data_IF_086428672208
#
_entry.id   IF_086428672208
#
_cell.length_a   1.000
_cell.length_b   1.000
_cell.length_c   1.000
_cell.angle_alpha   90.00
_cell.angle_beta   90.00
_cell.angle_gamma   90.00
#
_symmetry.space_group_name_H-M   'P 1'
#
loop_
_entity.id
_entity.type
_entity.pdbx_description
1 polymer ?
#
# COMPACT_ATOMS: atom_id res chain seq x y z
N UNK A 1 -10.17 7.07 16.69
CA UNK A 1 -11.60 8.12 16.61
C UNK A 1 -11.79 8.72 17.25
N UNK A 2 -11.08 8.97 18.73
CA UNK A 2 -12.13 9.87 19.78
C UNK A 2 -11.02 10.99 19.51
N UNK A 3 -9.57 10.77 19.27
CA UNK A 3 -8.53 11.79 18.85
C UNK A 3 -9.10 12.77 17.69
N UNK A 4 -9.77 11.94 16.59
CA UNK A 4 -10.13 12.49 15.40
C UNK A 4 -11.34 13.63 15.68
N UNK A 5 -12.16 12.49 16.59
CA UNK A 5 -13.11 13.59 16.29
C UNK A 5 -13.22 14.45 17.37
N UNK A 6 -12.02 14.38 17.92
CA UNK A 6 -11.94 15.97 18.37
C UNK A 6 -10.97 17.02 17.76
N UNK A 7 -10.46 16.55 16.34
CA UNK A 7 -9.90 17.10 15.83
C UNK A 7 -10.67 17.52 14.51
N UNK A 8 -12.29 17.22 14.51
CA UNK A 8 -13.07 17.68 13.42
C UNK A 8 -12.39 17.14 12.08
N UNK A 9 -11.87 15.61 12.16
CA UNK A 9 -11.61 15.43 10.56
C UNK A 9 -12.48 13.83 10.73
N UNK A 10 -13.23 14.00 11.09
CA UNK A 10 -14.20 12.61 11.00
C UNK A 10 -14.76 13.01 9.67
N UNK A 11 -15.22 11.25 8.93
CA UNK A 11 -15.75 11.70 7.72
C UNK A 11 -15.26 12.49 6.72
N UNK A 12 -13.83 12.53 6.57
CA UNK A 12 -12.91 13.10 5.54
C UNK A 12 -12.18 11.91 5.04
N UNK A 13 -11.78 11.98 3.48
CA UNK A 13 -10.74 11.25 3.21
C UNK A 13 -9.30 11.31 3.54
N UNK A 14 -8.71 12.58 3.93
CA UNK A 14 -8.01 13.12 4.78
C UNK A 14 -7.80 12.22 6.14
N UNK A 15 -9.06 11.65 6.70
CA UNK A 15 -8.37 10.49 7.75
C UNK A 15 -8.09 9.61 8.01
N UNK A 16 -8.71 8.92 6.69
CA UNK A 16 -7.87 8.22 6.10
C UNK A 16 -6.48 7.94 5.93
N UNK A 17 -6.06 8.68 5.01
CA UNK A 17 -4.62 8.63 4.37
C UNK A 17 -3.62 9.29 5.71
N UNK A 18 -4.20 10.22 6.67
CA UNK A 18 -3.40 10.70 7.70
C UNK A 18 -3.31 9.52 8.85
N UNK A 19 -4.42 8.54 9.34
CA UNK A 19 -4.09 7.30 9.71
C UNK A 19 -3.01 6.41 9.09
N UNK A 20 -3.24 5.99 7.95
CA UNK A 20 -2.39 5.57 7.37
C UNK A 20 -0.72 5.62 7.48
N UNK A 21 -0.76 6.64 7.15
CA UNK A 21 0.94 8.19 7.07
C UNK A 21 1.66 7.88 8.29
N UNK A 22 0.84 7.58 9.58
CA UNK A 22 1.41 8.52 10.72
C UNK A 22 1.17 6.83 11.28
N UNK A 23 0.78 6.15 10.90
CA UNK A 23 1.02 4.58 11.86
C UNK A 23 1.66 3.86 11.13
N UNK A 24 2.76 4.48 10.44
CA UNK A 24 3.56 3.59 9.16
C UNK A 24 3.42 2.38 9.59
N UNK A 25 3.81 1.46 8.98
CA UNK A 25 3.19 -0.32 8.91
C UNK A 25 4.84 -0.81 9.00
N UNK A 26 5.09 -1.09 10.28
CA UNK A 26 6.31 -1.94 10.83
C UNK A 26 6.92 -2.66 9.47
N UNK A 27 5.87 -3.58 8.72
CA UNK A 27 6.18 -4.79 7.97
C UNK A 27 6.95 -3.48 6.56
N UNK A 28 6.73 -2.28 6.15
CA UNK A 28 7.43 -1.80 5.38
C UNK A 28 8.51 -1.44 5.52
N UNK A 29 8.89 -0.86 6.82
CA UNK A 29 10.09 -0.67 7.22
C UNK A 29 11.12 -1.36 7.20
N UNK A 30 10.46 -3.24 7.67
CA UNK A 30 11.74 -4.18 7.80
C UNK A 30 11.91 -4.49 6.26
N UNK A 31 10.96 -4.54 5.32
CA UNK A 31 10.91 -4.91 3.78
C UNK A 31 12.24 -3.99 3.65
N UNK A 32 11.82 -2.49 3.51
CA UNK A 32 13.13 -1.87 3.14
C UNK A 32 14.56 -2.22 3.38
N UNK A 33 14.17 -1.91 4.85
CA UNK A 33 15.59 -2.25 5.46
C UNK A 33 16.00 -3.26 4.50
N UNK A 34 15.78 -4.37 4.70
CA UNK A 34 16.01 -5.45 3.94
C UNK A 34 16.36 -5.60 2.92
N UNK A 35 15.94 -4.84 1.82
CA UNK A 35 16.57 -4.56 0.39
C UNK A 35 17.47 -4.04 0.55
N UNK A 36 17.27 -2.64 1.57
CA UNK A 36 19.05 -2.00 1.17
C UNK A 36 20.54 -2.30 1.47
N UNK A 37 20.06 -3.59 2.31
CA UNK A 37 20.81 -4.39 2.89
C UNK A 37 21.59 -5.14 1.93
N UNK A 38 21.04 -5.43 0.72
CA UNK A 38 21.36 -5.97 -0.73
C UNK A 38 21.94 -5.01 -1.65
N UNK A 39 21.77 -4.06 -1.72
CA UNK A 39 22.79 -2.83 -2.30
C UNK A 39 24.04 -2.55 -1.81
N UNK A 40 24.93 -3.00 -2.40
CA UNK A 40 26.82 -2.94 -2.13
C UNK A 40 26.51 -1.37 -1.69
N UNK A 41 27.55 -1.20 -0.55
CA UNK A 41 28.08 -0.12 -0.08
C UNK A 41 29.21 0.77 -1.00
N UNK A 42 29.79 -0.35 -1.79
CA UNK A 42 30.98 0.24 -2.46
C UNK A 42 30.58 1.42 -3.44
N UNK A 43 28.77 1.29 -4.53
CA UNK A 43 27.91 2.36 -4.90
C UNK A 43 28.29 3.69 -4.16
N UNK A 44 27.69 3.71 -2.90
CA UNK A 44 27.61 4.62 -2.00
C UNK A 44 29.17 5.29 -1.87
N UNK A 45 30.08 4.95 -1.84
CA UNK A 45 31.58 5.09 -1.11
C UNK A 45 32.35 5.95 -2.63
N UNK A 46 31.85 4.83 -3.32
CA UNK A 46 32.25 5.57 -4.29
C UNK A 46 32.00 7.18 -5.26
N UNK A 47 30.16 7.19 -4.73
CA UNK A 47 29.73 8.58 -5.24
C UNK A 47 30.06 9.49 -4.35
N UNK A 48 30.57 8.85 -2.69
CA UNK A 48 31.19 9.47 -2.13
C UNK A 48 32.79 10.67 -2.36
N UNK A 49 33.14 10.07 -3.00
CA UNK A 49 34.70 10.45 -3.57
C UNK A 49 34.27 10.89 -4.70
N UNK A 50 33.12 10.75 -5.55
CA UNK A 50 32.60 11.95 -6.61
C UNK A 50 32.34 13.32 -6.13
N UNK A 51 31.88 13.61 -4.69
CA UNK A 51 31.36 14.15 -3.92
C UNK A 51 29.90 14.81 -4.14
N UNK A 52 29.25 13.31 -4.37
CA UNK A 52 27.91 13.38 -4.07
C UNK A 52 27.51 13.88 -2.32
N UNK A 53 26.13 14.22 -2.18
CA UNK A 53 25.82 14.57 -0.97
C UNK A 53 24.89 13.25 -0.31
N UNK A 54 25.16 12.74 0.59
CA UNK A 54 24.08 11.77 1.08
C UNK A 54 22.81 11.75 0.55
N UNK A 55 21.92 13.18 0.41
CA UNK A 55 20.77 13.34 -0.34
C UNK A 55 20.79 12.99 -1.97
N UNK A 56 21.99 13.45 -2.35
CA UNK A 56 22.08 13.07 -3.54
C UNK A 56 22.41 11.90 -3.92
N UNK A 57 23.42 11.14 -3.41
CA UNK A 57 23.19 9.32 -3.07
C UNK A 57 22.06 8.54 -2.71
N UNK A 58 21.66 9.15 -2.39
CA UNK A 58 19.82 8.69 -2.05
C UNK A 58 19.11 8.61 -3.19
N UNK A 59 19.14 9.76 -3.75
CA UNK A 59 18.35 10.03 -5.03
C UNK A 59 18.18 9.60 -6.37
N UNK A 60 19.75 10.10 -6.48
CA UNK A 60 20.67 9.22 -7.33
C UNK A 60 20.61 7.71 -8.27
N UNK A 61 21.27 7.01 -6.50
CA UNK A 61 21.38 5.72 -6.60
C UNK A 61 20.78 4.97 -5.67
N UNK A 62 20.14 5.07 -5.11
CA UNK A 62 19.40 4.17 -3.41
C UNK A 62 17.89 3.72 -4.15
N UNK A 63 17.80 5.32 -4.75
CA UNK A 63 16.17 5.21 -4.87
C UNK A 63 15.97 4.37 -6.13
N UNK A 64 16.04 4.71 -7.18
CA UNK A 64 16.41 4.31 -8.71
C UNK A 64 16.81 2.49 -8.52
N UNK A 65 17.33 1.83 -7.94
CA UNK A 65 18.14 0.83 -7.31
C UNK A 65 16.95 0.01 -6.78
N UNK A 66 16.43 0.70 -5.97
CA UNK A 66 15.01 0.45 -5.14
C UNK A 66 13.37 0.55 -5.58
N UNK A 67 13.51 0.71 -7.00
CA UNK A 67 12.32 0.46 -7.88
C UNK A 67 11.53 -1.05 -7.42
N UNK A 68 12.40 -2.26 -7.38
CA UNK A 68 11.66 -3.09 -7.04
C UNK A 68 10.87 -3.33 -5.88
N UNK A 69 11.63 -2.81 -4.52
CA UNK A 69 10.86 -2.91 -3.40
C UNK A 69 9.94 -1.90 -3.19
N UNK A 70 9.63 -0.47 -3.87
CA UNK A 70 8.73 0.49 -4.25
C UNK A 70 7.67 -0.41 -4.80
N UNK A 71 7.96 -1.07 -5.70
CA UNK A 71 6.88 -1.26 -6.41
C UNK A 71 6.21 -2.78 -5.41
N UNK A 72 6.78 -3.34 -5.04
CA UNK A 72 6.07 -4.74 -3.96
C UNK A 72 5.12 -3.67 -2.56
N UNK A 73 6.21 -2.26 -2.51
CA UNK A 73 5.08 -1.79 -1.20
C UNK A 73 4.27 -0.76 -1.93
N UNK A 74 3.66 -0.37 -3.25
CA UNK A 74 3.15 0.12 -3.91
C UNK A 74 1.51 -0.59 -3.46
N UNK A 75 2.11 -2.11 -4.16
CA UNK A 75 1.42 -3.29 -4.55
C UNK A 75 0.47 -3.12 -3.13
N UNK A 76 1.60 -3.86 -2.11
CA UNK A 76 0.89 -4.14 -0.84
C UNK A 76 -0.13 -2.95 -0.36
N UNK A 77 0.18 -2.03 -0.50
CA UNK A 77 -0.35 -0.62 0.23
C UNK A 77 -1.68 -0.59 -0.41
N UNK A 78 -1.70 -0.66 -2.37
CA UNK A 78 -2.77 -0.43 -2.72
C UNK A 78 -4.05 -1.54 -2.55
N UNK A 79 -3.15 -2.93 -2.43
CA UNK A 79 -4.39 -4.48 -1.64
C UNK A 79 -4.93 -4.51 -1.09
N UNK A 80 -3.89 -3.39 0.17
CA UNK A 80 -4.39 -3.31 1.95
C UNK A 80 -5.40 -2.35 1.49
N UNK A 81 -5.37 -1.65 0.95
CA UNK A 81 -6.52 0.42 1.45
C UNK A 81 -7.56 0.07 0.57
N UNK A 82 -7.65 -0.86 -0.33
CA UNK A 82 -8.81 -1.38 -1.22
C UNK A 82 -9.56 -2.15 -0.59
N UNK A 83 -8.76 -3.10 -0.30
CA UNK A 83 -9.46 -4.13 0.68
C UNK A 83 -9.93 -3.68 2.23
N UNK A 84 -9.40 -2.42 2.44
CA UNK A 84 -9.99 -2.15 3.84
C UNK A 84 -11.63 -1.62 4.34
N UNK A 85 -11.98 -2.60 5.13
CA UNK A 85 -13.24 -2.33 5.89
C UNK A 85 -13.51 -1.33 6.91
N UNK A 86 -12.89 -1.68 7.88
CA UNK A 86 -12.41 -1.61 9.38
C UNK A 86 -11.97 -0.22 9.85
N UNK A 87 -11.18 0.46 8.83
CA UNK A 87 -10.86 2.14 8.69
C UNK A 87 -11.81 2.82 8.65
N UNK A 88 -12.49 2.72 7.11
CA UNK A 88 -13.73 3.59 6.74
C UNK A 88 -14.81 3.11 7.65
N UNK A 89 -15.13 2.09 7.90
CA UNK A 89 -15.92 2.00 8.56
C UNK A 89 -16.44 2.52 10.70
N UNK A 90 -15.14 2.89 10.58
CA UNK A 90 -15.08 4.16 12.20
C UNK A 90 -14.76 4.97 11.80
N UNK A 91 -14.31 5.37 10.13
CA UNK A 91 -13.92 7.20 9.97
C UNK A 91 -15.44 8.03 9.36
N UNK A 92 -16.04 7.13 8.64
CA UNK A 92 -17.00 7.39 7.55
C UNK A 92 -18.23 7.41 7.96
N UNK A 93 -19.04 8.36 7.36
CA UNK A 93 -20.38 8.35 8.32
C UNK A 93 -21.48 8.76 6.73
N UNK A 94 -20.61 9.30 5.94
CA UNK A 94 -21.61 9.82 5.10
C UNK A 94 -21.97 8.60 4.26
N UNK A 95 -22.66 8.53 3.06
CA UNK A 95 -23.22 7.24 2.32
C UNK A 95 -22.68 7.33 0.77
N UNK A 96 -22.42 8.65 0.50
CA UNK A 96 -21.73 8.94 -0.85
C UNK A 96 -19.92 9.06 -0.30
N UNK A 97 -19.64 8.87 0.56
CA UNK A 97 -18.16 8.49 0.94
C UNK A 97 -17.65 7.31 1.13
N UNK A 98 -18.87 6.26 1.29
CA UNK A 98 -18.59 5.20 1.60
C UNK A 98 -17.52 4.25 0.47
N UNK A 99 -16.76 3.54 1.31
CA UNK A 99 -15.49 2.73 -0.01
C UNK A 99 -16.50 1.86 -0.55
N UNK A 100 -15.90 1.03 -1.90
CA UNK A 100 -16.17 0.02 -2.18
C UNK A 100 -16.77 -1.34 -1.30
N UNK A 101 -15.75 -1.39 -0.73
CA UNK A 101 -15.84 -2.70 0.90
C UNK A 101 -17.13 -2.49 1.60
N UNK A 102 -17.35 -1.29 1.93
CA UNK A 102 -18.23 -0.96 2.77
C UNK A 102 -19.67 -1.02 1.65
N UNK A 103 -19.80 -0.60 1.00
CA UNK A 103 -20.48 -0.77 -0.40
C UNK A 103 -21.16 -2.00 -0.50
N UNK A 104 -20.14 -2.99 -0.23
CA UNK A 104 -20.47 -4.83 -0.52
C UNK A 104 -20.90 -5.38 0.33
N UNK A 105 -20.55 -4.84 1.90
CA UNK A 105 -21.42 -4.96 3.05
C UNK A 105 -22.62 -4.67 2.97
N UNK A 106 -23.43 -3.93 2.01
CA UNK A 106 -24.77 -3.32 2.11
C UNK A 106 -25.84 -4.63 1.84
N UNK A 107 -25.25 -5.13 0.67
CA UNK A 107 -25.85 -6.53 0.27
C UNK A 107 -25.91 -7.49 0.79
N UNK A 108 -25.34 -7.86 2.08
CA UNK A 108 -25.38 -8.04 3.31
C UNK A 108 -26.13 -7.81 3.93
N UNK A 109 -27.39 -7.65 4.01
CA UNK A 109 -28.65 -6.96 4.72
C UNK A 109 -29.24 -7.61 5.77
N UNK A 110 -29.85 -6.82 7.05
CA UNK A 110 -30.57 -7.58 7.85
C UNK A 110 -31.73 -8.95 7.76
N UNK A 111 -32.40 -8.61 6.57
CA UNK A 111 -33.25 -9.10 5.95
C UNK A 111 -33.06 -10.52 5.08
N UNK A 112 -31.96 -10.34 4.91
CA UNK A 112 -31.59 -11.67 3.40
C UNK A 112 -30.30 -10.91 2.96
N UNK A 113 -29.70 -11.71 2.26
CA UNK A 113 -28.11 -11.31 1.50
C UNK A 113 -28.75 -11.32 -0.10
N UNK A 114 -28.51 -10.43 -0.82
CA UNK A 114 -28.55 -10.33 -1.96
C UNK A 114 -27.17 -10.67 -2.83
N UNK A 115 -27.68 -12.32 -2.67
CA UNK A 115 -26.26 -12.88 -3.16
C UNK A 115 -25.94 -12.08 -4.89
N UNK A 116 -27.09 -12.30 -5.84
CA UNK A 116 -26.85 -12.18 -7.46
C UNK A 116 -26.28 -10.35 -7.01
N UNK A 117 -26.66 -9.32 -6.87
CA UNK A 117 -26.01 -8.10 -6.65
C UNK A 117 -24.52 -8.26 -5.63
N UNK A 118 -24.41 -8.78 -4.67
CA UNK A 118 -23.16 -9.14 -4.23
C UNK A 118 -22.63 -9.95 -5.13
N UNK A 119 -22.40 -11.01 -5.93
CA UNK A 119 -21.39 -11.46 -6.70
C UNK A 119 -21.36 -10.59 -7.55
N UNK A 120 -21.75 -9.99 -8.21
CA UNK A 120 -21.68 -9.17 -9.52
C UNK A 120 -20.71 -7.87 -9.12
N UNK A 121 -21.58 -7.02 -8.38
CA UNK A 121 -20.66 -6.11 -7.66
C UNK A 121 -19.47 -6.66 -6.97
N UNK A 122 -19.26 -7.86 -6.27
CA UNK A 122 -17.70 -8.48 -5.89
C UNK A 122 -16.64 -8.87 -7.03
N UNK A 123 -17.29 -9.01 -8.40
CA UNK A 123 -16.37 -9.04 -9.58
C UNK A 123 -16.05 -7.93 -9.99
N UNK A 124 -16.58 -6.86 -10.27
CA UNK A 124 -16.57 -5.58 -10.44
C UNK A 124 -15.28 -4.55 -9.74
N UNK A 125 -15.38 -5.00 -8.05
CA UNK A 125 -14.70 -4.26 -7.17
C UNK A 125 -13.00 -5.24 -7.22
N UNK A 126 -12.97 -6.45 -7.81
CA UNK A 126 -11.54 -7.69 -8.29
C UNK A 126 -11.31 -6.69 -9.40
N UNK A 127 -11.64 -6.12 -10.49
CA UNK A 127 -11.27 -5.85 -11.69
C UNK A 127 -9.79 -5.11 -11.59
N UNK A 128 -9.74 -3.50 -11.18
CA UNK A 128 -9.20 -2.93 -10.69
C UNK A 128 -7.40 -3.55 -10.00
N UNK A 129 -7.70 -4.69 -9.07
CA UNK A 129 -7.04 -5.28 -8.18
C UNK A 129 -6.15 -6.38 -9.11
N UNK A 130 -6.91 -7.13 -10.19
CA UNK A 130 -6.35 -7.76 -11.34
C UNK A 130 -5.58 -6.68 -11.91
N UNK A 131 -5.48 -6.03 -12.59
CA UNK A 131 -5.26 -4.89 -13.27
C UNK A 131 -3.65 -4.29 -12.74
N UNK A 132 -4.18 -4.28 -11.49
CA UNK A 132 -2.37 -3.73 -10.72
C UNK A 132 -1.41 -5.15 -10.85
N UNK A 133 -2.17 -6.34 -10.31
CA UNK A 133 -1.45 -7.64 -10.31
C UNK A 133 -0.89 -7.70 -11.59
N UNK A 134 -1.46 -7.59 -13.17
CA UNK A 134 -1.15 -8.27 -14.07
C UNK A 134 0.05 -7.12 -14.37
N UNK A 135 0.06 -5.83 -13.95
CA UNK A 135 0.93 -4.63 -13.76
C UNK A 135 2.33 -4.70 -13.48
N UNK A 136 2.56 -5.74 -12.49
CA UNK A 136 3.33 -5.58 -11.45
C UNK A 136 3.96 -6.63 -11.15
N UNK A 137 3.05 -7.81 -12.05
CA UNK A 137 3.48 -9.64 -11.88
C UNK A 137 5.59 -9.50 -12.34
N UNK A 138 5.75 -8.35 -13.42
CA UNK A 138 7.18 -8.35 -13.74
C UNK A 138 8.37 -8.45 -12.57
N UNK A 139 7.70 -7.20 -11.51
CA UNK A 139 8.36 -6.72 -10.61
C UNK A 139 8.26 -7.94 -9.35
N UNK A 140 7.59 -8.54 -9.41
CA UNK A 140 7.27 -9.48 -8.18
C UNK A 140 7.90 -10.66 -8.47
N UNK A 141 8.24 -11.47 -9.44
CA UNK A 141 9.14 -12.59 -10.19
C UNK A 141 10.42 -12.04 -10.41
N UNK A 142 11.14 -10.67 -10.22
CA UNK A 142 12.31 -10.23 -10.31
C UNK A 142 12.85 -10.37 -8.58
N UNK A 143 11.96 -9.59 -7.62
CA UNK A 143 12.16 -9.70 -5.99
C UNK A 143 12.40 -11.23 -5.75
N UNK A 144 11.26 -12.01 -6.20
CA UNK A 144 11.59 -13.27 -5.41
C UNK A 144 13.05 -13.80 -5.60
N UNK A 145 13.71 -13.52 -7.21
CA UNK A 145 14.65 -14.20 -7.34
C UNK A 145 15.48 -13.72 -6.43
N UNK A 146 15.38 -12.50 -6.42
CA UNK A 146 16.70 -12.16 -5.13
C UNK A 146 16.61 -12.60 -3.66
N UNK A 147 15.16 -12.90 -3.16
CA UNK A 147 15.64 -14.01 -1.82
C UNK A 147 15.54 -15.24 -1.87
N UNK A 148 15.63 -15.97 -2.93
CA UNK A 148 15.91 -17.85 -3.32
C UNK A 148 17.57 -18.12 -3.74
N UNK A 149 18.21 -17.12 -3.59
CA UNK A 149 19.92 -17.02 -4.53
C UNK A 149 20.35 -17.04 -2.93
N UNK A 150 19.62 -17.01 -1.69
CA UNK A 150 20.41 -17.36 -0.88
C UNK A 150 20.53 -19.36 0.18
N UNK A 151 20.87 -19.95 -0.83
CA UNK A 151 20.55 -21.59 -0.48
C UNK A 151 22.34 -21.86 -0.89
#
# INVERSE_FOLDING_TARGET
>A
FIIFRYLVLIDSYWTLLVTIFFFGNAFFVFLFRQFFRTIPDELCEAAKMDGCSELGIYGRIVLPLSKPVLTTAVIFTFVGTWNDFMGPLIYINTPAKKTLALGLAHFKGYYGTQWHLLMAASVVVTVPVLIVFFAAQRYFVQGIAFSGLKG
#
